data_IF_628922009655
#
_entry.id   IF_628922009655
#
_cell.length_a   1.000
_cell.length_b   1.000
_cell.length_c   1.000
_cell.angle_alpha   90.00
_cell.angle_beta   90.00
_cell.angle_gamma   90.00
#
_symmetry.space_group_name_H-M   'P 1'
#
loop_
_entity.id
_entity.type
_entity.pdbx_description
1 polymer ?
#
# COMPACT_ATOMS: atom_id res chain seq x y z
N UNK A 1 9.85 10.65 -15.92
CA UNK A 1 7.94 10.90 -17.49
C UNK A 1 7.59 11.64 -16.49
N UNK A 2 6.75 12.97 -17.04
CA UNK A 2 6.18 14.27 -16.12
C UNK A 2 4.70 14.01 -15.81
N UNK A 3 3.88 13.32 -16.57
CA UNK A 3 2.74 13.16 -16.49
C UNK A 3 2.20 12.85 -15.51
N UNK A 4 0.99 13.23 -14.47
CA UNK A 4 0.32 13.06 -13.33
C UNK A 4 -0.34 11.65 -13.37
N UNK A 5 -0.83 10.93 -14.43
CA UNK A 5 -1.48 9.54 -14.97
C UNK A 5 -0.63 8.49 -14.91
N UNK A 6 0.74 9.49 -14.64
CA UNK A 6 2.39 7.95 -15.55
C UNK A 6 3.09 8.10 -14.34
N UNK A 7 3.52 9.23 -13.43
CA UNK A 7 4.90 9.04 -12.88
C UNK A 7 4.58 9.22 -11.45
N UNK A 8 3.00 9.75 -10.80
CA UNK A 8 3.01 10.22 -9.12
C UNK A 8 2.76 8.63 -8.70
N UNK A 9 2.46 7.57 -9.22
CA UNK A 9 1.73 6.46 -8.33
C UNK A 9 2.50 5.98 -7.18
N UNK A 10 3.67 5.84 -7.12
CA UNK A 10 4.19 5.93 -6.21
C UNK A 10 4.16 6.59 -4.75
N UNK A 11 4.49 8.30 -5.20
CA UNK A 11 4.20 9.42 -4.30
C UNK A 11 2.53 9.28 -3.85
N UNK A 12 1.64 9.09 -4.65
CA UNK A 12 0.19 9.44 -3.65
C UNK A 12 0.21 7.72 -3.19
N UNK A 13 0.96 7.16 -3.35
CA UNK A 13 0.90 5.41 -2.27
C UNK A 13 1.65 6.00 -1.19
N UNK A 14 2.57 6.42 -0.76
CA UNK A 14 3.43 6.91 -0.13
C UNK A 14 2.89 8.02 1.04
N UNK A 15 2.11 9.00 0.52
CA UNK A 15 1.56 10.23 1.06
C UNK A 15 0.15 9.68 1.92
N UNK A 16 -0.20 8.67 0.71
CA UNK A 16 -1.91 8.12 1.49
C UNK A 16 -1.38 7.02 3.00
N UNK A 17 -0.02 6.19 2.74
CA UNK A 17 0.49 5.25 3.73
C UNK A 17 0.96 6.32 5.29
N UNK A 18 1.30 7.93 4.81
CA UNK A 18 1.90 8.64 5.74
C UNK A 18 0.78 8.82 6.61
N UNK A 19 -0.97 9.34 5.69
CA UNK A 19 -1.80 9.68 6.63
C UNK A 19 -2.37 8.99 7.49
N UNK A 20 -2.38 7.37 6.83
CA UNK A 20 -2.82 6.44 7.44
C UNK A 20 -1.97 5.93 8.59
N UNK A 21 -0.95 6.16 8.73
CA UNK A 21 0.46 5.69 9.88
C UNK A 21 -0.17 6.98 10.73
N UNK A 22 -0.33 8.11 10.32
CA UNK A 22 -0.76 9.06 11.96
C UNK A 22 -2.44 8.76 12.02
N UNK A 23 -3.17 8.30 11.58
CA UNK A 23 -4.62 7.94 12.31
C UNK A 23 -4.34 6.48 13.17
N UNK A 24 -3.85 5.53 12.43
CA UNK A 24 -3.81 4.20 13.09
C UNK A 24 -2.45 4.61 14.25
N UNK A 25 -1.61 4.71 14.01
CA UNK A 25 -0.86 4.93 15.12
C UNK A 25 0.00 3.62 14.67
N UNK A 26 0.66 3.15 16.05
CA UNK A 26 1.49 2.50 16.17
C UNK A 26 0.34 1.13 16.35
N UNK A 27 -0.75 1.08 16.55
CA UNK A 27 -1.63 -0.18 16.41
C UNK A 27 -1.88 -0.97 14.74
N UNK A 28 -1.09 -1.12 14.66
CA UNK A 28 -1.07 -2.05 13.50
C UNK A 28 -2.08 -3.43 13.46
N UNK A 29 -3.11 -3.82 14.29
CA UNK A 29 -3.74 -4.83 14.69
C UNK A 29 -5.00 -4.88 13.32
N UNK A 30 -5.86 -6.02 12.71
CA UNK A 30 -6.18 -6.30 12.18
C UNK A 30 -7.61 -5.54 11.79
N UNK A 31 -7.92 -5.04 12.46
CA UNK A 31 -8.95 -4.25 12.89
C UNK A 31 -8.92 -2.66 12.25
N UNK A 32 -7.97 -2.02 13.27
CA UNK A 32 -7.96 -0.15 12.88
C UNK A 32 -6.97 -0.29 11.44
N UNK A 33 -6.68 -1.48 10.65
CA UNK A 33 -6.21 -1.27 8.91
C UNK A 33 -7.52 -1.52 8.16
N UNK A 34 -8.62 -2.77 8.95
CA UNK A 34 -9.59 -2.60 8.21
C UNK A 34 -10.82 -1.51 7.95
N UNK A 35 -10.35 -0.69 9.43
CA UNK A 35 -11.46 -0.18 9.78
C UNK A 35 -11.38 1.08 8.66
N UNK A 36 -10.02 1.69 8.78
CA UNK A 36 -8.61 2.41 7.49
C UNK A 36 -9.40 2.46 6.39
N UNK A 37 -9.39 1.23 5.95
CA UNK A 37 -9.52 0.79 4.36
C UNK A 37 -10.98 0.96 4.06
N UNK A 38 -11.99 0.15 4.67
CA UNK A 38 -12.88 1.03 4.61
C UNK A 38 -13.70 2.42 5.17
N UNK A 39 -12.73 2.80 5.70
CA UNK A 39 -13.30 4.81 5.53
C UNK A 39 -12.78 4.77 4.30
N UNK A 40 -11.60 5.14 3.75
CA UNK A 40 -11.29 5.40 2.56
C UNK A 40 -11.90 4.87 1.58
N UNK A 41 -12.73 3.43 1.64
CA UNK A 41 -13.57 3.25 0.12
C UNK A 41 -15.07 4.21 0.92
N UNK A 42 -15.38 4.09 2.14
CA UNK A 42 -16.84 4.91 1.99
C UNK A 42 -16.84 6.16 1.72
N UNK A 43 -15.88 6.89 2.17
CA UNK A 43 -15.17 7.87 1.63
C UNK A 43 -15.05 8.28 -0.12
N UNK A 44 -15.80 7.11 -1.34
CA UNK A 44 -15.41 7.10 -2.24
C UNK A 44 -14.22 7.19 -2.93
N UNK A 45 -13.00 7.14 -2.18
CA UNK A 45 -11.96 7.21 -2.32
C UNK A 45 -11.41 5.66 -2.79
N UNK A 46 -10.37 5.92 -3.15
CA UNK A 46 -8.98 3.79 -3.59
C UNK A 46 -8.29 3.82 -3.22
N UNK A 47 -7.91 2.98 -2.60
CA UNK A 47 -6.83 2.03 -1.95
C UNK A 47 -5.60 2.48 -2.97
N UNK A 48 -4.53 3.45 -2.97
CA UNK A 48 -3.52 3.30 -4.16
C UNK A 48 -2.30 2.18 -4.28
N UNK A 49 -2.08 2.36 -5.59
CA UNK A 49 -1.37 0.56 -5.53
C UNK A 49 -1.81 -0.28 -5.64
N UNK A 50 -3.47 -0.65 -5.35
CA UNK A 50 -4.09 -1.72 -5.47
C UNK A 50 -5.00 -1.43 -6.51
N UNK A 51 -5.33 -2.53 -7.03
CA UNK A 51 -7.18 -2.60 -8.25
C UNK A 51 -6.53 -2.54 -9.65
N UNK A 52 -5.55 -2.97 -10.14
CA UNK A 52 -4.92 -3.09 -11.24
C UNK A 52 -5.98 -3.42 -12.27
N UNK A 53 -6.15 -3.23 -13.52
CA UNK A 53 -7.27 -3.62 -14.63
C UNK A 53 -6.62 -5.14 -15.26
N UNK A 54 -5.25 -5.17 -15.34
CA UNK A 54 -4.92 -6.68 -15.57
C UNK A 54 -4.42 -7.79 -14.82
N UNK A 55 -3.66 -7.14 -13.83
CA UNK A 55 -2.82 -7.77 -12.81
C UNK A 55 -4.27 -8.87 -12.13
N UNK A 56 -3.95 -9.94 -12.11
CA UNK A 56 -4.44 -10.99 -11.57
C UNK A 56 -4.09 -11.71 -10.44
N UNK A 57 -2.87 -11.54 -9.98
CA UNK A 57 -2.33 -11.66 -8.63
C UNK A 57 -1.20 -10.63 -8.42
N UNK A 58 -0.56 -10.62 -7.45
CA UNK A 58 0.28 -9.71 -6.91
C UNK A 58 1.62 -9.44 -8.11
N UNK A 59 1.93 -8.31 -8.06
CA UNK A 59 2.62 -8.16 -9.22
C UNK A 59 4.40 -8.72 -8.63
N UNK A 60 4.97 -9.20 -9.34
CA UNK A 60 6.46 -10.11 -8.94
C UNK A 60 7.56 -8.59 -8.24
N UNK A 61 7.05 -7.72 -9.19
CA UNK A 61 7.68 -6.47 -8.66
C UNK A 61 7.92 -5.82 -7.40
N UNK A 62 6.64 -6.34 -7.23
CA UNK A 62 6.08 -6.38 -5.46
C UNK A 62 6.67 -6.78 -4.86
N UNK A 63 6.58 -8.07 -5.09
CA UNK A 63 7.34 -9.38 -4.46
C UNK A 63 8.75 -9.06 -4.24
N UNK A 64 9.44 -8.39 -5.07
CA UNK A 64 10.69 -8.26 -4.77
C UNK A 64 11.62 -7.58 -4.15
N UNK A 65 10.59 -6.40 -3.94
CA UNK A 65 10.50 -5.22 -3.18
C UNK A 65 9.89 -5.48 -1.98
N UNK A 66 8.90 -6.57 -1.84
CA UNK A 66 8.62 -7.01 -0.25
C UNK A 66 10.20 -8.39 0.34
N UNK A 67 10.41 -9.43 -0.20
CA UNK A 67 11.70 -9.68 0.15
C UNK A 67 12.77 -9.21 0.38
N UNK A 68 12.74 -7.77 -0.26
CA UNK A 68 13.91 -6.76 0.35
C UNK A 68 13.73 -6.51 1.65
N UNK A 69 12.76 -5.82 1.81
CA UNK A 69 11.84 -5.30 2.58
C UNK A 69 12.23 -6.22 3.83
N UNK A 70 11.55 -7.15 3.85
CA UNK A 70 11.76 -8.62 4.98
C UNK A 70 13.17 -9.11 5.63
N UNK A 71 14.48 -8.55 4.33
CA UNK A 71 15.58 -9.16 4.81
C UNK A 71 16.50 -8.03 5.56
N UNK A 72 16.02 -6.75 5.04
CA UNK A 72 17.10 -5.60 5.50
C UNK A 72 16.48 -4.71 6.32
N UNK A 73 14.98 -4.46 6.14
CA UNK A 73 14.14 -3.45 6.94
C UNK A 73 12.99 -3.76 7.84
N UNK A 74 13.22 -5.37 8.57
CA UNK A 74 11.98 -5.71 9.20
C UNK A 74 11.32 -4.99 9.92
N UNK A 75 11.96 -4.10 10.82
CA UNK A 75 11.63 -3.27 12.15
C UNK A 75 10.99 -2.18 11.50
N UNK A 76 11.19 -1.70 10.01
CA UNK A 76 11.01 -0.65 9.79
C UNK A 76 8.98 -0.27 10.00
N UNK A 77 8.61 0.94 11.34
CA UNK A 77 7.33 0.87 10.82
C UNK A 77 6.31 1.36 9.66
N UNK A 78 6.90 2.21 8.59
CA UNK A 78 6.12 2.15 7.46
C UNK A 78 6.24 0.58 6.61
N UNK A 79 7.05 -0.19 6.38
CA UNK A 79 7.34 -1.09 6.39
C UNK A 79 6.32 -2.54 6.94
N UNK A 80 6.52 -2.35 7.98
CA UNK A 80 5.46 -3.01 8.65
C UNK A 80 4.11 -2.59 8.57
N UNK A 81 3.65 -1.31 8.31
CA UNK A 81 1.92 -0.65 7.81
C UNK A 81 1.84 -1.32 6.83
N UNK A 82 2.87 -1.37 5.82
CA UNK A 82 2.76 -1.73 4.18
C UNK A 82 2.38 -3.20 3.99
N UNK A 83 3.02 -3.89 5.11
CA UNK A 83 3.44 -5.84 5.26
C UNK A 83 1.55 -5.94 5.68
N UNK A 84 1.14 -4.98 6.86
CA UNK A 84 -0.37 -5.26 7.17
C UNK A 84 -1.03 -4.74 6.32
N UNK A 85 -0.91 -3.68 5.34
CA UNK A 85 -2.39 -3.74 4.62
C UNK A 85 -1.86 -4.63 3.08
N UNK A 86 -1.00 -5.05 2.90
CA UNK A 86 -0.57 -6.30 2.14
C UNK A 86 -1.56 -7.43 2.26
N UNK A 87 -1.93 -8.20 3.91
CA UNK A 87 -2.42 -8.98 4.81
C UNK A 87 -3.61 -8.54 4.58
N UNK A 88 -4.71 -7.53 4.34
CA UNK A 88 -5.71 -7.49 4.71
C UNK A 88 -6.36 -6.77 3.58
N UNK A 89 -5.75 -5.66 2.85
CA UNK A 89 -6.49 -4.87 1.38
C UNK A 89 -6.91 -6.12 0.11
N UNK A 90 -6.34 -7.21 0.08
CA UNK A 90 -7.02 -7.98 -0.81
C UNK A 90 -8.53 -8.42 -0.28
N UNK A 91 -9.07 -8.60 0.96
CA UNK A 91 -10.16 -9.34 1.34
C UNK A 91 -11.23 -8.25 1.23
N UNK A 92 -10.32 -6.81 2.20
CA UNK A 92 -11.30 -5.94 2.11
C UNK A 92 -11.96 -4.93 0.78
N UNK A 93 -10.97 -5.43 -0.52
CA UNK A 93 -11.67 -4.62 -1.59
C UNK A 93 -12.55 -5.89 -2.62
N UNK A 94 -11.64 -7.08 -1.92
CA UNK A 94 -12.79 -7.89 -2.66
C UNK A 94 -14.46 -7.80 -2.11
N UNK A 95 -14.63 -7.54 -0.56
CA UNK A 95 -15.94 -7.66 -0.12
C UNK A 95 -16.62 -6.37 -0.39
N UNK A 96 -16.05 -5.54 -0.82
CA UNK A 96 -16.60 -4.07 -1.50
C UNK A 96 -17.14 -4.08 -2.86
N UNK A 97 -16.43 -5.46 -3.65
CA UNK A 97 -17.08 -6.03 -4.97
C UNK A 97 -16.92 -4.85 -5.96
N UNK A 98 -16.51 -3.88 -5.52
CA UNK A 98 -15.81 -2.94 -6.97
C UNK A 98 -14.67 -3.56 -7.70
N UNK A 99 -13.72 -3.90 -6.86
CA UNK A 99 -12.29 -4.23 -7.45
C UNK A 99 -12.29 -5.22 -8.21
N UNK A 100 -11.79 -5.85 -9.20
CA UNK A 100 -11.84 -6.25 -10.49
C UNK A 100 -10.56 -7.55 -10.21
N UNK A 101 -9.37 -7.21 -9.60
CA UNK A 101 -8.29 -7.73 -9.01
C UNK A 101 -7.31 -6.93 -7.81
N UNK A 102 -7.66 -7.60 -6.71
CA UNK A 102 -7.65 -6.65 -5.61
C UNK A 102 -6.26 -6.60 -5.05
N UNK A 103 -5.00 -6.79 -6.15
CA UNK A 103 -3.62 -7.13 -5.63
C UNK A 103 -2.69 -6.13 -5.87
N UNK A 104 -1.84 -5.56 -4.97
CA UNK A 104 -0.82 -4.80 -5.40
C UNK A 104 0.20 -4.76 -6.36
N UNK A 105 0.37 -3.60 -6.93
CA UNK A 105 1.66 -3.04 -7.73
C UNK A 105 3.34 -3.04 -7.54
N UNK A 106 3.64 -2.66 -8.07
CA UNK A 106 4.84 -1.87 -7.38
C UNK A 106 4.90 -0.67 -7.02
N UNK A 107 3.95 0.36 -6.85
CA UNK A 107 4.79 1.56 -6.20
C UNK A 107 3.74 1.58 -5.17
N UNK A 108 2.82 0.14 -4.86
CA UNK A 108 2.68 -0.05 -3.38
C UNK A 108 3.86 -0.30 -2.32
N UNK A 109 4.90 -0.22 -2.69
CA UNK A 109 5.90 -0.39 -1.72
C UNK A 109 7.75 0.48 -1.98
N UNK A 110 7.53 0.71 -3.29
CA UNK A 110 8.86 1.47 -3.59
C UNK A 110 9.18 2.77 -2.66
N UNK A 111 8.16 3.46 -2.59
CA UNK A 111 8.29 4.72 -1.23
C UNK A 111 8.64 3.81 -0.01
N UNK A 112 8.07 3.42 0.13
CA UNK A 112 8.95 2.86 2.01
C UNK A 112 10.25 2.60 1.74
N UNK A 113 10.79 1.71 0.78
CA UNK A 113 12.16 1.07 0.99
C UNK A 113 12.74 2.42 0.83
N UNK A 114 12.72 3.82 -0.44
CA UNK A 114 13.23 4.84 -0.53
C UNK A 114 13.50 5.93 0.67
N UNK A 115 12.22 5.66 1.48
CA UNK A 115 11.85 6.51 2.47
C UNK A 115 12.67 5.96 3.89
N UNK A 116 12.58 4.93 4.02
CA UNK A 116 13.65 3.88 4.99
C UNK A 116 15.32 4.77 5.10
N UNK A 117 15.92 4.68 3.49
CA UNK A 117 17.13 4.64 3.21
C UNK A 117 18.11 6.51 2.99
N UNK A 118 16.46 7.40 3.07
CA UNK A 118 17.34 8.89 3.17
C UNK A 118 16.85 9.53 1.95
N UNK A 119 16.09 8.74 1.18
CA UNK A 119 15.22 9.30 0.11
C UNK A 119 13.62 9.86 0.45
N UNK A 120 13.20 11.04 0.21
CA UNK A 120 12.29 11.51 1.68
C UNK A 120 11.09 12.24 0.80
N UNK A 121 11.65 13.28 -0.70
CA UNK A 121 10.91 13.88 -1.32
C UNK A 121 10.14 13.43 -1.62
#
# INVERSE_FOLDING_TARGET
LAGPLHGLANQEVLLWLTEMKKVVGDDLSDKNITDYLWSTLNSGRVVPGYGHAVLRKTDPRYMAQREFGLAKMPEDPMFKLVSQVYKIAPGVLTEHGKTKNPYPNVDAHSGVLLQHYGLTE
#
